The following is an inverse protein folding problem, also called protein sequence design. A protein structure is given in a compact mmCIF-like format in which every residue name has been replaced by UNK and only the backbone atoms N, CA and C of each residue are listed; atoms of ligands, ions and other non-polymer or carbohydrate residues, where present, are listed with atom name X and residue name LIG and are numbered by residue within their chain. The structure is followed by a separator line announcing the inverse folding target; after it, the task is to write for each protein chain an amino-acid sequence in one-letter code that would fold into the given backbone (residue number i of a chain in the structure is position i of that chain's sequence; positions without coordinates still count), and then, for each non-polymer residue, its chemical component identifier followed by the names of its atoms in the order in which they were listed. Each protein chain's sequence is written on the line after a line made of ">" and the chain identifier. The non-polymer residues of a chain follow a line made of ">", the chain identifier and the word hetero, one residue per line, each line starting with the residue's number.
data_IF_854763315232
#
_entry.id   IF_854763315232
#
_cell.length_a   1.000
_cell.length_b   1.000
_cell.length_c   1.000
_cell.angle_alpha   90.00
_cell.angle_beta   90.00
_cell.angle_gamma   90.00
#
_symmetry.space_group_name_H-M   'P 1'
#
loop_
_entity.id
_entity.type
_entity.pdbx_description
1 polymer ?
#
# COMPACT_ATOMS: atom_id res chain seq x y z
N UNK A 1 -0.29 -9.58 -21.21
CA UNK A 1 -0.67 -9.29 -19.77
C UNK A 1 -0.07 -8.42 -19.10
N UNK A 2 -1.08 -7.76 -19.01
CA UNK A 2 -0.19 -6.29 -17.76
C UNK A 2 -0.84 -6.62 -16.41
N UNK A 3 0.45 -6.27 -15.49
CA UNK A 3 0.79 -6.51 -14.06
C UNK A 3 0.76 -4.96 -13.40
N UNK A 4 -0.19 -4.43 -12.35
CA UNK A 4 0.21 -3.42 -11.77
C UNK A 4 0.72 -3.56 -10.41
N UNK A 5 2.00 -2.88 -10.52
CA UNK A 5 2.64 -2.66 -8.69
C UNK A 5 2.88 -1.13 -8.06
N UNK A 6 2.03 -1.56 -6.91
CA UNK A 6 2.02 -0.90 -5.98
C UNK A 6 3.11 -0.24 -5.19
N UNK A 7 3.92 0.22 -5.27
CA UNK A 7 5.01 0.62 -4.29
C UNK A 7 5.10 1.63 -2.92
N UNK A 8 5.75 1.27 -1.79
CA UNK A 8 5.70 2.29 -0.82
C UNK A 8 7.01 2.31 -0.06
N UNK A 9 7.43 2.52 0.69
CA UNK A 9 8.65 2.61 1.15
C UNK A 9 8.55 2.06 1.99
N UNK A 10 7.60 2.47 3.81
CA UNK A 10 7.81 2.13 4.67
C UNK A 10 7.96 0.33 5.15
N UNK A 11 7.67 -0.15 4.38
CA UNK A 11 7.76 -1.45 4.32
C UNK A 11 9.05 -2.50 3.94
N UNK A 12 10.06 -1.43 2.91
CA UNK A 12 11.28 -2.11 3.09
C UNK A 12 12.51 -2.71 3.58
N UNK A 13 12.92 -3.51 3.03
CA UNK A 13 14.00 -4.31 4.22
C UNK A 13 15.18 -3.02 4.53
N UNK A 14 15.70 -3.13 6.05
CA UNK A 14 16.33 -1.94 6.37
C UNK A 14 15.77 -0.70 6.88
N UNK A 15 14.87 -0.74 6.55
CA UNK A 15 13.79 0.69 6.96
C UNK A 15 12.78 0.75 7.74
N UNK A 16 13.09 1.14 9.11
CA UNK A 16 12.43 1.49 9.97
C UNK A 16 11.71 2.86 10.66
N UNK A 17 12.31 3.68 10.41
CA UNK A 17 12.54 4.92 11.00
C UNK A 17 11.64 6.36 9.68
N UNK A 18 10.76 7.19 10.39
CA UNK A 18 10.21 8.38 9.41
C UNK A 18 12.00 9.31 8.58
N UNK A 19 13.20 9.14 9.31
CA UNK A 19 14.01 9.69 8.83
C UNK A 19 14.49 8.87 7.51
N UNK A 20 13.92 7.77 6.97
CA UNK A 20 14.80 7.10 6.15
C UNK A 20 12.91 7.22 5.20
N UNK A 21 12.23 7.47 5.37
CA UNK A 21 10.73 7.45 4.31
C UNK A 21 10.65 9.34 3.88
N UNK A 22 10.87 9.76 4.95
CA UNK A 22 10.16 11.40 4.87
C UNK A 22 11.46 12.12 4.13
N UNK A 23 11.72 13.14 3.10
CA UNK A 23 12.39 13.97 2.94
C UNK A 23 12.45 15.34 3.00
N UNK A 24 11.30 15.68 4.32
CA UNK A 24 12.05 16.97 4.88
C UNK A 24 12.23 16.70 6.47
N UNK A 25 12.35 15.02 7.04
CA UNK A 25 12.38 14.77 8.20
C UNK A 25 13.95 14.53 8.71
N UNK A 26 14.85 14.60 7.24
CA UNK A 26 16.01 13.77 7.18
C UNK A 26 16.90 14.90 6.43
N UNK A 27 18.33 15.12 6.87
CA UNK A 27 18.93 15.15 5.73
C UNK A 27 18.89 14.32 4.39
N UNK A 28 19.44 15.14 3.63
CA UNK A 28 19.42 14.94 1.93
C UNK A 28 19.79 13.31 1.72
N UNK A 29 20.67 12.23 2.98
CA UNK A 29 21.12 11.19 2.05
C UNK A 29 20.28 10.03 3.10
N UNK A 30 19.51 10.06 4.29
CA UNK A 30 18.84 9.59 5.23
C UNK A 30 18.31 7.96 4.15
N UNK A 31 16.90 9.09 3.43
CA UNK A 31 16.24 8.54 2.61
C UNK A 31 16.64 7.32 1.23
N UNK A 32 17.75 7.40 0.68
CA UNK A 32 18.65 7.41 -0.60
C UNK A 32 19.18 5.61 -0.25
N UNK A 33 18.81 5.28 0.58
CA UNK A 33 19.27 3.70 1.19
C UNK A 33 17.78 2.89 0.68
N UNK A 34 17.22 3.88 1.15
CA UNK A 34 15.98 3.05 1.08
C UNK A 34 15.16 2.74 0.16
N UNK A 35 15.30 3.75 -0.58
CA UNK A 35 14.92 4.18 -1.78
C UNK A 35 15.62 3.21 -3.18
N UNK A 36 16.86 2.65 -3.02
CA UNK A 36 17.64 1.98 -4.13
C UNK A 36 17.14 0.55 -3.30
N UNK A 37 16.91 0.36 -2.36
CA UNK A 37 16.92 -1.11 -1.81
C UNK A 37 15.00 -0.74 -2.43
N UNK A 38 14.06 -0.42 -2.41
CA UNK A 38 12.95 -0.27 -2.81
C UNK A 38 13.06 -1.04 -3.85
N UNK A 39 13.86 0.04 -4.72
CA UNK A 39 14.07 -0.59 -6.38
C UNK A 39 14.66 -1.61 -6.52
N UNK A 40 15.35 -2.38 -5.85
CA UNK A 40 15.72 -3.75 -5.78
C UNK A 40 14.64 -4.38 -5.88
N UNK A 41 13.87 -4.57 -4.51
CA UNK A 41 12.77 -5.08 -4.43
C UNK A 41 11.46 -4.88 -5.29
N UNK A 42 11.50 -4.19 -6.30
CA UNK A 42 10.65 -3.84 -7.13
C UNK A 42 10.88 -4.89 -8.54
N UNK A 43 12.32 -4.76 -8.97
CA UNK A 43 13.21 -5.31 -9.74
C UNK A 43 12.67 -7.00 -9.36
N UNK A 44 12.91 -7.47 -8.53
CA UNK A 44 13.04 -8.91 -8.03
C UNK A 44 11.45 -8.86 -8.37
N UNK A 45 9.81 -8.33 -7.70
CA UNK A 45 9.18 -8.66 -8.25
C UNK A 45 8.90 -8.43 -9.37
N UNK A 46 9.36 -7.98 -10.11
CA UNK A 46 9.54 -8.21 -11.99
C UNK A 46 9.90 -9.36 -12.68
N UNK A 47 10.93 -9.84 -11.93
CA UNK A 47 11.67 -11.03 -12.57
C UNK A 47 10.60 -12.03 -12.00
N UNK A 48 9.81 -12.16 -11.20
CA UNK A 48 9.15 -13.69 -10.40
C UNK A 48 7.61 -13.02 -11.51
N UNK A 49 7.27 -11.71 -12.01
CA UNK A 49 6.27 -11.92 -12.75
C UNK A 49 6.65 -12.25 -13.77
N UNK A 50 7.73 -12.37 -14.38
CA UNK A 50 7.98 -12.70 -15.59
C UNK A 50 8.93 -13.95 -15.55
N UNK A 51 8.97 -14.79 -14.55
CA UNK A 51 9.55 -15.68 -14.67
C UNK A 51 8.21 -16.77 -14.92
N UNK A 52 6.97 -16.12 -14.99
CA UNK A 52 5.72 -17.12 -15.61
C UNK A 52 5.28 -16.44 -16.68
N UNK A 53 5.32 -15.06 -16.94
CA UNK A 53 4.66 -14.73 -18.33
C UNK A 53 5.79 -13.21 -18.73
N UNK A 54 7.28 -13.59 -19.38
CA UNK A 54 7.81 -12.97 -19.74
C UNK A 54 7.46 -11.70 -20.56
N UNK A 55 6.75 -11.71 -21.60
CA UNK A 55 6.17 -10.65 -22.40
C UNK A 55 5.27 -9.99 -21.62
N UNK A 56 5.42 -9.75 -20.23
CA UNK A 56 4.53 -8.88 -19.44
C UNK A 56 4.66 -7.52 -19.08
N UNK A 57 3.74 -6.99 -19.92
CA UNK A 57 3.69 -6.04 -19.24
C UNK A 57 3.24 -5.01 -18.11
N UNK A 58 4.33 -4.43 -17.39
CA UNK A 58 4.62 -4.19 -15.84
C UNK A 58 4.59 -2.68 -15.11
N UNK A 59 3.15 -2.10 -14.57
CA UNK A 59 3.23 -0.68 -14.58
C UNK A 59 3.41 -0.67 -12.71
N UNK A 60 4.75 0.38 -12.74
CA UNK A 60 4.92 0.44 -11.25
C UNK A 60 4.71 1.93 -11.07
N UNK A 61 3.55 2.37 -9.69
CA UNK A 61 3.25 3.34 -9.62
C UNK A 61 3.70 3.83 -7.95
N UNK A 62 4.51 4.52 -7.77
CA UNK A 62 5.03 5.27 -6.78
C UNK A 62 4.04 5.73 -5.73
N UNK A 63 3.68 5.35 -5.11
CA UNK A 63 2.88 5.22 -4.15
C UNK A 63 3.00 6.16 -2.90
N UNK A 64 4.63 6.08 -2.46
CA UNK A 64 4.98 7.02 -1.45
C UNK A 64 5.03 8.58 -2.03
N UNK A 65 4.33 9.40 -0.76
CA UNK A 65 3.79 10.35 -1.12
C UNK A 65 5.12 11.53 -1.58
N UNK A 66 6.59 11.17 -0.98
CA UNK A 66 7.32 12.15 -0.81
C UNK A 66 8.34 11.57 -2.33
N UNK A 67 8.15 10.09 -2.83
CA UNK A 67 8.44 9.47 -4.15
C UNK A 67 9.55 8.31 -2.93
N UNK A 68 9.23 7.43 -3.66
CA UNK A 68 9.78 5.84 -2.70
C UNK A 68 11.11 5.44 -3.79
N UNK A 69 11.15 5.44 -5.02
CA UNK A 69 12.35 5.06 -6.08
C UNK A 69 12.98 6.44 -6.80
N UNK A 70 13.68 5.57 -7.40
CA UNK A 70 14.88 6.55 -8.26
C UNK A 70 14.48 5.55 -9.38
N UNK A 71 13.47 6.35 -10.45
CA UNK A 71 13.10 5.95 -11.54
C UNK A 71 14.26 4.91 -12.43
N UNK A 72 15.97 5.62 -12.59
CA UNK A 72 16.60 5.21 -13.33
C UNK A 72 17.13 3.78 -12.85
N UNK A 73 16.82 3.39 -11.32
CA UNK A 73 17.07 1.87 -10.70
C UNK A 73 15.86 1.34 -11.06
N UNK A 74 15.01 1.57 -12.19
CA UNK A 74 13.45 0.16 -12.24
C UNK A 74 13.94 -0.14 -13.59
N UNK A 75 14.25 -1.53 -13.98
CA UNK A 75 14.71 -2.38 -14.99
C UNK A 75 13.64 -3.16 -15.26
N UNK A 76 13.03 -2.82 -16.85
CA UNK A 76 11.95 -3.40 -17.67
C UNK A 76 10.31 -3.54 -17.84
N UNK A 77 10.22 -2.14 -16.73
CA UNK A 77 9.01 -2.01 -16.35
C UNK A 77 8.91 -0.71 -16.91
N UNK A 78 7.50 -0.03 -16.49
CA UNK A 78 7.47 1.20 -16.39
C UNK A 78 6.89 2.08 -15.07
N UNK A 79 7.27 3.21 -14.58
CA UNK A 79 7.34 3.92 -13.93
C UNK A 79 6.26 5.00 -14.00
N UNK A 80 5.04 5.00 -13.32
CA UNK A 80 3.80 5.98 -13.16
C UNK A 80 4.31 6.66 -11.57
N UNK A 81 4.25 7.96 -11.71
CA UNK A 81 4.41 8.44 -10.91
C UNK A 81 2.48 9.54 -10.63
N UNK A 82 2.42 10.50 -11.66
CA UNK A 82 1.08 11.32 -11.93
C UNK A 82 0.09 10.50 -12.36
N UNK A 83 0.23 9.18 -12.19
CA UNK A 83 -1.37 8.15 -12.65
C UNK A 83 -1.92 7.72 -11.08
N UNK A 84 -3.15 8.27 -11.13
CA UNK A 84 -3.99 8.20 -9.77
C UNK A 84 -5.16 6.79 -10.45
N UNK A 85 -4.35 5.82 -10.03
CA UNK A 85 -5.17 4.19 -10.15
C UNK A 85 -6.68 4.35 -9.82
N UNK A 86 -7.43 5.53 -8.94
CA UNK A 86 -8.47 5.58 -8.22
C UNK A 86 -9.60 5.79 -9.35
N UNK A 87 -9.55 5.89 -10.26
CA UNK A 87 -10.58 6.41 -11.29
C UNK A 87 -10.85 4.94 -12.35
N UNK A 88 -10.73 4.15 -11.84
CA UNK A 88 -11.47 3.34 -12.68
C UNK A 88 -10.52 2.62 -14.18
N UNK A 89 -9.40 2.78 -13.65
CA UNK A 89 -8.37 2.63 -14.55
C UNK A 89 -7.65 1.23 -14.31
N UNK A 90 -8.07 0.51 -13.85
CA UNK A 90 -7.69 -0.89 -13.41
C UNK A 90 -8.30 -2.08 -14.34
N UNK A 91 -9.31 -1.99 -14.50
CA UNK A 91 -9.84 -3.39 -15.51
C UNK A 91 -8.93 -3.42 -17.02
N UNK A 92 -7.72 -3.52 -16.98
CA UNK A 92 -7.33 -4.18 -18.43
C UNK A 92 -5.52 -4.75 -17.56
N UNK A 93 -5.57 -4.57 -16.27
CA UNK A 93 -4.69 -5.48 -15.28
C UNK A 93 -5.34 -6.86 -15.15
N UNK A 94 -4.04 -7.99 -15.34
CA UNK A 94 -4.92 -9.36 -14.99
C UNK A 94 -4.09 -9.43 -12.74
N UNK A 95 -3.89 -8.63 -12.57
CA UNK A 95 -3.41 -8.85 -11.06
C UNK A 95 -2.74 -7.02 -10.72
N UNK A 96 -2.94 -7.20 -9.26
CA UNK A 96 -2.31 -6.06 -8.13
C UNK A 96 -1.42 -6.64 -7.54
N UNK A 97 0.04 -6.08 -7.49
CA UNK A 97 0.78 -6.69 -6.31
C UNK A 97 1.31 -5.51 -5.34
N UNK A 98 1.43 -5.52 -4.80
CA UNK A 98 1.94 -4.60 -3.86
C UNK A 98 3.74 -5.22 -3.19
N UNK A 99 4.56 -4.28 -2.83
CA UNK A 99 5.99 -3.90 -2.41
C UNK A 99 6.39 -2.65 -1.79
N UNK A 100 6.67 -3.20 -0.61
CA UNK A 100 7.26 -2.59 0.57
C UNK A 100 6.43 -1.68 1.03
N UNK A 101 4.84 -2.01 1.35
CA UNK A 101 4.08 -1.88 2.10
C UNK A 101 4.13 -2.24 3.29
N UNK A 102 3.51 -1.46 3.96
CA UNK A 102 3.30 -1.04 5.90
C UNK A 102 1.83 -1.07 6.39
N UNK A 103 1.64 -1.90 7.41
CA UNK A 103 0.32 -1.37 8.28
C UNK A 103 -0.32 -0.06 8.68
N UNK A 104 -1.53 -0.82 8.93
CA UNK A 104 -2.44 0.83 8.97
C UNK A 104 -2.15 1.20 10.43
N UNK A 105 -2.56 2.43 10.31
CA UNK A 105 -2.51 3.06 11.60
C UNK A 105 -3.05 2.18 12.84
N UNK A 106 -2.37 2.62 14.01
CA UNK A 106 -2.76 2.33 15.44
C UNK A 106 -2.55 0.74 15.66
N UNK A 107 -1.62 0.31 14.50
CA UNK A 107 -1.72 -1.36 14.49
C UNK A 107 -0.55 -1.85 15.29
N UNK A 108 -0.38 -2.40 16.19
CA UNK A 108 0.03 -2.97 17.35
C UNK A 108 1.37 -3.46 17.29
N UNK A 109 2.73 -3.03 17.36
CA UNK A 109 3.81 -3.23 16.94
C UNK A 109 4.15 -3.24 15.49
N UNK A 110 3.87 -2.32 15.24
CA UNK A 110 3.86 -2.34 13.00
C UNK A 110 4.75 -0.79 13.08
N UNK A 111 6.15 -1.34 12.46
CA UNK A 111 6.93 -0.12 12.24
C UNK A 111 6.42 0.82 11.44
N UNK A 112 6.08 1.99 11.53
CA UNK A 112 5.63 3.21 10.27
C UNK A 112 4.41 3.28 9.95
N UNK A 113 3.53 2.49 11.21
CA UNK A 113 2.02 1.79 10.88
C UNK A 113 1.57 3.56 10.99
N UNK A 114 0.63 3.68 9.76
CA UNK A 114 -0.09 4.87 9.49
C UNK A 114 -1.34 4.78 8.61
N UNK A 115 -2.03 5.53 7.95
CA UNK A 115 -3.39 5.44 7.24
C UNK A 115 -3.25 6.95 6.31
N UNK A 116 -2.25 7.18 5.42
CA UNK A 116 -1.87 8.11 4.20
C UNK A 116 -1.80 8.91 5.07
N UNK A 117 -2.10 9.54 5.93
CA UNK A 117 -0.95 10.88 6.64
C UNK A 117 -0.71 10.40 7.88
N UNK A 118 0.63 9.81 7.89
CA UNK A 118 1.14 9.27 10.10
C UNK A 118 1.44 10.64 10.56
N UNK A 119 0.48 11.87 10.26
CA UNK A 119 0.76 13.40 10.47
C UNK A 119 -0.51 13.43 10.84
N UNK A 120 -1.57 13.62 10.43
CA UNK A 120 -2.89 13.67 10.62
C UNK A 120 -4.06 12.36 11.04
N UNK A 121 -4.01 11.46 10.13
CA UNK A 121 -5.01 10.26 10.32
C UNK A 121 -4.66 9.91 11.61
N UNK A 122 -5.55 9.28 12.41
CA UNK A 122 -5.58 8.46 13.41
C UNK A 122 -5.85 7.30 12.87
N UNK A 123 -7.35 6.89 12.34
CA UNK A 123 -7.46 5.84 11.70
C UNK A 123 -8.75 6.31 10.67
N UNK A 124 -8.78 5.21 9.67
CA UNK A 124 -9.89 5.26 8.49
C UNK A 124 -10.85 4.34 9.24
N UNK A 125 -12.05 4.13 8.36
CA UNK A 125 -13.01 2.88 8.87
C UNK A 125 -13.64 3.15 7.22
N UNK A 126 -13.79 1.82 6.86
CA UNK A 126 -14.90 1.57 5.46
C UNK A 126 -16.28 0.53 6.47
N UNK A 127 -17.20 0.82 6.09
CA UNK A 127 -18.20 0.08 6.82
C UNK A 127 -18.02 -0.17 8.54
N UNK A 128 -17.98 0.37 8.92
CA UNK A 128 -17.84 0.31 10.49
C UNK A 128 -16.23 -0.72 10.70
N UNK A 129 -15.04 -1.40 9.56
CA UNK A 129 -14.12 -2.01 9.84
C UNK A 129 -12.67 -1.31 9.63
N UNK A 130 -12.11 -1.15 10.13
CA UNK A 130 -10.74 -0.23 10.10
C UNK A 130 -9.70 -0.91 9.06
N UNK A 131 -9.56 0.17 8.33
CA UNK A 131 -8.57 -0.18 6.79
C UNK A 131 -7.67 0.53 6.30
N UNK A 132 -6.67 0.04 6.05
CA UNK A 132 -5.67 0.72 6.33
C UNK A 132 -5.30 1.57 4.43
N UNK A 133 -4.16 1.18 3.92
CA UNK A 133 -4.10 2.00 2.59
C UNK A 133 -4.23 0.39 2.09
N UNK A 134 -3.72 -0.43 2.32
CA UNK A 134 -3.51 -2.24 1.66
C UNK A 134 -5.14 -2.23 1.38
N UNK A 135 -5.87 -2.65 2.50
CA UNK A 135 -7.35 -2.89 2.27
C UNK A 135 -7.98 -1.42 1.27
N UNK A 136 -7.92 -0.43 1.47
CA UNK A 136 -8.50 0.56 0.70
C UNK A 136 -8.06 0.18 -0.88
N UNK A 137 -6.85 -0.20 -0.96
CA UNK A 137 -6.69 0.10 -2.42
C UNK A 137 -6.63 -1.27 -3.35
N UNK A 138 -6.53 -2.53 -2.44
CA UNK A 138 -7.22 -3.80 -3.10
C UNK A 138 -8.63 -3.89 -2.98
N UNK A 139 -9.60 -3.58 -2.35
CA UNK A 139 -11.00 -3.23 -2.75
C UNK A 139 -11.11 -2.10 -3.83
N UNK A 140 -10.47 -0.83 -4.04
CA UNK A 140 -10.47 -0.82 -5.48
C UNK A 140 -9.95 -1.34 -6.83
N UNK A 141 -9.26 -2.03 -6.29
CA UNK A 141 -8.79 -3.10 -7.03
C UNK A 141 -10.10 -4.06 -7.56
N UNK A 142 -10.27 -4.51 -6.54
CA UNK A 142 -11.19 -5.73 -6.54
C UNK A 142 -12.73 -5.50 -7.08
N UNK A 143 -13.45 -3.98 -6.99
CA UNK A 143 -14.22 -3.51 -7.61
C UNK A 143 -14.21 -3.13 -9.20
N UNK A 144 -13.57 -3.18 -9.02
CA UNK A 144 -12.79 -3.53 -10.99
C UNK A 144 -12.18 -4.71 -11.72
N UNK A 145 -12.62 -5.38 -10.59
CA UNK A 145 -12.16 -7.33 -10.74
C UNK A 145 -10.65 -7.49 -11.13
N UNK A 146 -10.14 -6.91 -10.58
CA UNK A 146 -8.46 -6.67 -10.15
C UNK A 146 -8.23 -7.69 -8.93
N UNK A 147 -7.95 -9.49 -9.34
CA UNK A 147 -7.40 -9.42 -7.84
C UNK A 147 -6.14 -8.72 -7.20
N UNK A 148 -5.77 -8.67 -5.87
CA UNK A 148 -4.41 -8.40 -5.32
C UNK A 148 -3.71 -9.52 -5.02
N UNK A 149 -2.60 -9.84 -5.45
CA UNK A 149 -2.26 -11.41 -5.27
C UNK A 149 -0.63 -11.77 -4.45
N UNK A 150 -0.24 -10.24 -4.48
CA UNK A 150 0.85 -10.27 -3.58
C UNK A 150 1.28 -9.02 -2.35
N UNK A 151 2.14 -9.06 -1.24
CA UNK A 151 2.03 -8.03 -0.79
C UNK A 151 3.65 -8.59 -0.50
N UNK A 152 4.81 -7.79 -0.68
CA UNK A 152 6.20 -7.70 0.03
C UNK A 152 5.93 -6.52 1.44
N UNK A 153 6.13 -6.71 2.67
CA UNK A 153 6.21 -5.87 3.95
C UNK A 153 6.95 -6.21 5.13
N UNK A 154 6.39 -5.22 6.14
CA UNK A 154 6.31 -6.03 7.74
C UNK A 154 5.67 -6.85 7.72
N UNK A 155 5.75 -8.01 8.88
CA UNK A 155 4.82 -8.41 9.14
C UNK A 155 3.34 -8.49 9.68
N UNK A 156 2.73 -7.52 10.23
CA UNK A 156 1.68 -6.92 10.33
C UNK A 156 1.17 -6.38 9.12
N UNK A 157 1.76 -6.14 8.17
CA UNK A 157 0.90 -5.55 6.95
C UNK A 157 1.01 -7.34 6.45
N UNK A 158 1.56 -7.92 6.53
CA UNK A 158 1.12 -9.49 5.84
C UNK A 158 -0.02 -9.83 6.47
N UNK A 159 -0.49 -9.82 7.61
CA UNK A 159 -1.50 -10.00 8.75
C UNK A 159 -2.68 -9.44 8.12
N UNK A 160 -2.72 -8.14 8.03
CA UNK A 160 -3.62 -6.85 7.71
C UNK A 160 -3.84 -7.38 6.08
N UNK A 161 -2.96 -7.50 4.98
CA UNK A 161 -2.99 -8.33 3.70
C UNK A 161 -4.09 -9.37 4.08
N UNK A 162 -3.95 -10.59 4.99
CA UNK A 162 -4.55 -11.90 4.50
C UNK A 162 -6.25 -11.52 5.61
N UNK A 163 -6.18 -10.45 6.10
CA UNK A 163 -7.47 -9.93 7.26
C UNK A 163 -8.82 -9.68 5.65
N UNK A 164 -7.95 -9.14 4.72
CA UNK A 164 -8.81 -9.06 3.66
C UNK A 164 -8.79 -9.74 2.10
N UNK A 165 -7.73 -10.38 1.51
CA UNK A 165 -7.50 -11.15 0.82
C UNK A 165 -6.45 -12.54 1.71
N UNK A 166 -7.50 -13.52 2.34
CA UNK A 166 -7.03 -14.60 2.47
C UNK A 166 -6.16 -15.47 1.70
N UNK A 167 -6.32 -15.73 0.78
CA UNK A 167 -5.57 -15.85 -0.14
C UNK A 167 -4.25 -15.99 -0.58
N UNK A 168 -4.00 -14.53 -0.30
CA UNK A 168 -2.88 -13.78 -0.86
C UNK A 168 -1.68 -14.28 -0.70
N UNK A 169 -0.44 -13.94 -1.63
CA UNK A 169 1.24 -14.68 -0.82
C UNK A 169 1.54 -12.95 -0.67
N UNK A 170 2.54 -13.87 0.78
CA UNK A 170 3.20 -12.37 1.92
C UNK A 170 4.51 -12.60 1.37
N UNK A 171 5.08 -11.61 1.73
CA UNK A 171 6.75 -11.98 1.93
C UNK A 171 7.14 -10.73 2.67
N UNK A 172 7.42 -11.72 4.30
CA UNK A 172 7.76 -10.43 5.24
C UNK A 172 8.71 -10.29 5.22
N UNK A 173 9.15 -8.81 4.94
CA UNK A 173 10.87 -8.19 4.33
C UNK A 173 11.31 -8.37 6.23
N UNK A 174 10.90 -7.82 7.19
CA UNK A 174 10.72 -7.50 8.39
C UNK A 174 9.76 -7.72 9.59
N UNK A 175 10.22 -8.18 10.69
CA UNK A 175 9.43 -8.14 11.59
C UNK A 175 9.67 -7.13 12.79
N UNK A 176 7.90 -6.55 12.95
CA UNK A 176 8.07 -5.27 13.93
C UNK A 176 7.82 -5.70 15.20
N UNK A 177 8.94 -4.53 16.03
CA UNK A 177 9.38 -5.06 17.05
C UNK A 177 8.51 -3.62 18.03
N UNK A 178 8.17 -2.56 16.91
CA UNK A 178 8.05 -1.22 17.54
C UNK A 178 7.00 -0.25 16.71
N UNK A 179 7.06 1.28 17.08
CA UNK A 179 6.73 2.03 15.48
C UNK A 179 7.91 2.27 15.02
N UNK A 180 9.04 2.65 15.52
CA UNK A 180 10.32 3.01 15.04
C UNK A 180 11.09 1.54 15.06
N UNK A 181 11.19 0.88 14.79
CA UNK A 181 11.86 -0.86 15.46
C UNK A 181 11.04 -1.85 14.53
N UNK A 182 12.36 -2.81 14.06
CA UNK A 182 12.31 -3.79 13.53
C UNK A 182 13.32 -4.73 13.98
N UNK A 183 12.95 -5.98 13.42
CA UNK A 183 14.30 -7.29 12.85
C UNK A 183 14.04 -7.07 11.64
N UNK A 184 14.96 -6.84 10.40
CA UNK A 184 14.77 -7.10 9.29
C UNK A 184 15.70 -8.51 8.53
N UNK A 185 15.18 -8.64 7.15
CA UNK A 185 16.00 -9.66 6.72
C UNK A 185 17.00 -9.01 6.11
N UNK A 186 18.27 -9.60 5.22
CA UNK A 186 19.16 -9.11 4.74
C UNK A 186 18.73 -8.76 3.22
N UNK A 187 19.10 -7.28 2.83
CA UNK A 187 18.53 -6.79 1.45
C UNK A 187 18.69 -8.15 0.54
N UNK A 188 19.77 -8.37 0.00
CA UNK A 188 19.81 -9.98 -0.75
C UNK A 188 18.55 -10.91 -0.68
N UNK A 189 18.43 -11.20 0.49
CA UNK A 189 17.33 -12.21 0.93
C UNK A 189 15.90 -11.45 0.86
N UNK A 190 15.91 -10.71 0.94
CA UNK A 190 14.16 -9.68 1.24
C UNK A 190 14.08 -9.72 -0.91
N UNK A 191 15.36 -9.35 -1.32
CA UNK A 191 15.06 -9.44 -3.00
C UNK A 191 14.79 -10.88 -3.76
N UNK A 192 15.60 -11.75 -3.05
CA UNK A 192 15.62 -13.17 -3.34
C UNK A 192 13.99 -14.14 -2.80
N UNK A 193 13.52 -13.55 -1.97
CA UNK A 193 12.01 -14.14 -1.35
C UNK A 193 10.93 -13.37 -2.15
N UNK A 194 10.78 -11.97 -2.58
CA UNK A 194 10.24 -11.17 -2.88
C UNK A 194 10.27 -11.93 -4.83
N UNK A 195 10.80 -12.33 -5.25
CA UNK A 195 11.61 -12.94 -6.48
C UNK A 195 10.28 -13.93 -6.62
N UNK A 196 10.37 -14.84 -5.79
CA UNK A 196 10.55 -16.26 -4.85
C UNK A 196 8.42 -16.12 -4.62
N UNK A 197 8.18 -15.08 -4.40
CA UNK A 197 6.96 -14.97 -3.75
C UNK A 197 5.84 -14.05 -4.79
N UNK A 198 6.39 -13.23 -5.94
CA UNK A 198 5.86 -13.04 -6.96
C UNK A 198 5.70 -13.87 -8.22
N UNK A 199 6.13 -14.33 -8.47
CA UNK A 199 6.41 -16.18 -8.98
C UNK A 199 5.55 -17.00 -8.50
N UNK A 200 5.64 -17.05 -7.48
CA UNK A 200 4.15 -18.33 -6.53
C UNK A 200 2.61 -17.64 -6.93
N UNK A 201 2.83 -16.41 -6.56
CA UNK A 201 1.20 -15.57 -6.64
C UNK A 201 1.14 -15.47 -8.05
N UNK A 202 1.85 -15.11 -8.57
CA UNK A 202 1.37 -14.59 -10.45
C UNK A 202 0.73 -16.97 -10.95
N UNK A 203 1.67 -17.91 -10.52
CA UNK A 203 0.78 -19.20 -10.84
C UNK A 203 -0.09 -19.50 -10.40
N UNK A 204 -0.64 -18.95 -9.64
CA UNK A 204 -1.62 -19.39 -8.19
C UNK A 204 -2.82 -17.99 -8.23
N UNK A 205 -2.77 -16.82 -9.60
CA UNK A 205 -3.59 -15.70 -9.22
C UNK A 205 -5.16 -16.35 -9.60
N UNK A 206 -5.14 -17.39 -10.29
CA UNK A 206 -6.59 -17.89 -10.50
C UNK A 206 -7.08 -18.42 -9.47
N UNK A 207 -6.48 -18.61 -8.11
CA UNK A 207 -7.35 -19.18 -6.67
C UNK A 207 -7.60 -17.53 -6.00
N UNK A 208 -7.41 -16.69 -6.52
CA UNK A 208 -7.09 -15.18 -5.51
C UNK A 208 -8.23 -14.74 -6.24
N UNK A 209 -9.47 -14.63 -5.56
CA UNK A 209 -10.68 -13.64 -5.77
C UNK A 209 -10.29 -11.92 -5.57
N UNK A 210 -11.05 -11.05 -6.26
CA UNK A 210 -10.56 -9.42 -6.33
C UNK A 210 -11.70 -9.78 -4.82
N UNK A 211 -11.03 -8.50 -4.22
CA UNK A 211 -11.45 -8.11 -3.19
C UNK A 211 -12.64 -7.41 -2.98
N UNK A 212 -14.38 -7.44 -2.50
CA UNK A 212 -15.52 -6.85 -2.73
C UNK A 212 -15.82 -7.32 -1.69
N UNK A 213 -15.26 -7.08 -0.42
CA UNK A 213 -16.25 -7.59 0.74
C UNK A 213 -16.85 -6.08 1.82
N UNK A 214 -16.52 -4.61 0.97
CA UNK A 214 -17.65 -4.30 1.28
C UNK A 214 -18.97 -3.72 0.10
N UNK A 215 -20.20 -3.47 0.64
CA UNK A 215 -21.53 -3.36 -0.42
C UNK A 215 -21.25 -1.67 0.15
N UNK A 216 -22.56 -0.96 -1.07
CA UNK A 216 -23.07 0.21 -0.59
C UNK A 216 -24.07 -0.07 -0.11
N UNK A 217 -24.56 0.92 0.66
CA UNK A 217 -24.13 2.66 1.07
C UNK A 217 -22.29 2.48 1.35
N UNK A 218 -22.08 2.84 1.23
CA UNK A 218 -20.06 3.10 1.78
C UNK A 218 -20.67 3.63 2.82
N UNK A 219 -19.90 3.87 4.10
CA UNK A 219 -19.71 4.69 4.93
C UNK A 219 -18.32 4.68 5.79
N UNK A 220 -17.82 5.89 4.99
CA UNK A 220 -16.48 6.19 5.15
C UNK A 220 -16.34 6.82 6.68
N UNK A 221 -15.27 7.09 7.39
CA UNK A 221 -15.15 7.38 8.64
C UNK A 221 -13.74 7.82 8.95
N UNK A 222 -13.46 9.04 9.03
CA UNK A 222 -11.96 9.47 8.93
C UNK A 222 -11.84 10.50 10.58
N UNK A 223 -10.78 9.78 11.49
CA UNK A 223 -10.52 9.88 12.95
C UNK A 223 -9.37 10.55 12.73
N UNK A 224 -8.92 12.42 13.14
CA UNK A 224 -7.52 12.35 13.14
C UNK A 224 -6.66 12.69 14.25
N UNK A 225 -5.57 13.47 14.39
CA UNK A 225 -5.07 13.77 15.83
C UNK A 225 -5.32 15.04 16.44
N UNK A 226 -5.28 15.72 15.31
CA UNK A 226 -5.49 17.18 15.75
C UNK A 226 -7.42 17.67 15.05
N UNK A 227 -7.72 18.47 15.65
CA UNK A 227 -9.80 19.11 15.87
C UNK A 227 -9.88 19.63 14.59
N UNK A 228 -10.69 19.27 14.57
CA UNK A 228 -11.64 20.24 13.35
C UNK A 228 -12.09 21.21 14.04
N UNK A 229 -11.10 22.67 13.87
CA UNK A 229 -12.11 23.76 14.55
C UNK A 229 -13.08 24.30 13.06
N UNK A 230 -14.36 24.81 13.77
CA UNK A 230 -15.35 25.47 12.88
C UNK A 230 -14.27 25.89 11.55
N UNK A 231 -13.21 27.14 11.85
CA UNK A 231 -12.79 27.97 11.14
C UNK A 231 -11.70 27.07 9.72
N UNK A 232 -11.21 26.15 10.35
CA UNK A 232 -10.23 25.30 9.95
C UNK A 232 -11.06 24.01 9.01
N UNK A 233 -12.16 23.43 9.37
CA UNK A 233 -13.41 22.79 8.57
C UNK A 233 -13.66 23.62 7.07
N UNK A 234 -12.88 23.11 6.05
CA UNK A 234 -13.13 23.27 4.72
C UNK A 234 -14.52 22.80 4.67
N UNK A 235 -15.35 23.80 3.90
CA UNK A 235 -16.91 23.56 3.49
C UNK A 235 -16.66 22.00 2.46
N UNK A 236 -17.24 20.85 3.22
CA UNK A 236 -17.57 19.81 2.40
C UNK A 236 -19.03 19.74 2.31
N UNK A 237 -19.89 19.67 1.47
CA UNK A 237 -21.17 19.28 1.65
C UNK A 237 -21.85 17.51 1.89
N UNK A 238 -20.11 16.82 1.69
CA UNK A 238 -20.11 15.17 1.73
C UNK A 238 -20.23 15.04 3.25
N UNK A 239 -19.21 15.65 3.76
CA UNK A 239 -18.61 15.51 4.91
C UNK A 239 -19.59 16.07 6.34
N UNK A 240 -20.40 14.62 7.26
CA UNK A 240 -21.03 15.11 8.87
C UNK A 240 -19.96 14.86 9.28
N UNK A 241 -19.42 16.18 10.34
CA UNK A 241 -18.63 16.11 11.70
C UNK A 241 -19.67 15.11 13.00
N UNK A 242 -19.05 14.49 12.82
CA UNK A 242 -19.14 13.01 14.05
C UNK A 242 -18.71 13.49 15.58
N UNK A 243 -18.01 14.25 15.62
CA UNK A 243 -17.38 15.14 16.65
C UNK A 243 -16.28 16.06 16.18
N UNK A 244 -15.46 16.35 17.06
CA UNK A 244 -14.66 17.30 16.92
C UNK A 244 -13.14 17.02 15.86
N UNK A 245 -12.94 15.77 16.02
CA UNK A 245 -11.99 14.80 15.19
C UNK A 245 -12.28 13.79 14.07
N UNK A 246 -13.29 13.60 14.11
CA UNK A 246 -14.01 12.81 13.36
C UNK A 246 -15.17 13.25 11.98
N UNK A 247 -14.95 12.65 10.82
CA UNK A 247 -15.61 13.08 10.13
C UNK A 247 -16.33 11.53 8.60
N UNK A 248 -17.58 11.99 8.70
CA UNK A 248 -18.20 10.94 7.57
C UNK A 248 -18.73 11.24 6.55
N UNK A 249 -17.98 9.86 5.61
CA UNK A 249 -18.98 10.26 4.51
C UNK A 249 -20.04 9.29 4.24
N UNK A 250 -21.14 9.39 3.90
CA UNK A 250 -21.59 8.08 3.00
C UNK A 250 -21.70 7.92 1.99
N UNK A 251 -21.53 6.97 0.46
CA UNK A 251 -21.94 7.49 -0.66
C UNK A 251 -22.53 6.08 -1.33
N UNK A 252 -22.70 5.74 -2.93
CA UNK A 252 -23.22 4.83 -3.25
C UNK A 252 -21.99 4.42 -4.08
N UNK A 253 -21.51 5.79 -4.14
CA UNK A 253 -20.08 4.73 -5.11
C UNK A 253 -18.82 5.02 -4.19
N UNK A 254 -17.62 4.33 -4.12
CA UNK A 254 -16.94 3.70 -4.02
C UNK A 254 -15.47 4.99 -4.33
N UNK A 255 -15.75 5.31 -5.24
CA UNK A 255 -14.83 6.38 -6.60
C UNK A 255 -14.85 7.92 -5.54
N UNK A 256 -16.11 7.94 -5.47
CA UNK A 256 -16.23 9.17 -4.65
C UNK A 256 -15.87 9.24 -3.22
N UNK A 257 -15.37 8.32 -2.72
CA UNK A 257 -14.66 8.50 -1.10
C UNK A 257 -13.22 8.66 -1.00
N UNK A 258 -12.58 9.54 0.14
CA UNK A 258 -11.10 10.13 -0.13
C UNK A 258 -10.12 8.97 0.04
N UNK A 259 -10.16 7.80 -0.65
CA UNK A 259 -9.19 6.45 -0.48
C UNK A 259 -7.88 7.66 -1.75
#
# INVERSE_FOLDING_TARGET
>A
MKFYILTDLEGVAGTDRFTQTRTTDAGPEAKGPSMTQLGREVNACVEGIRAVYPEAVIDVWDGHGSCGLFPDDLVGCRYQREFRPHQGQLHDYAAMLFVGQHAMAGTYNAPLCHTYSSREVMYYRLNGVFIGEFGARAFLAGVQSVPTIFLSGDDKAALEAKLFVPQIETVVTKQGTGFESAIHLDPDESCRLIREGAERSVRRMHEISPFTGFTAPYTFEARHYNKYWTETRKPNPKREYVDDYTYRIVSDDIFALPF
#
